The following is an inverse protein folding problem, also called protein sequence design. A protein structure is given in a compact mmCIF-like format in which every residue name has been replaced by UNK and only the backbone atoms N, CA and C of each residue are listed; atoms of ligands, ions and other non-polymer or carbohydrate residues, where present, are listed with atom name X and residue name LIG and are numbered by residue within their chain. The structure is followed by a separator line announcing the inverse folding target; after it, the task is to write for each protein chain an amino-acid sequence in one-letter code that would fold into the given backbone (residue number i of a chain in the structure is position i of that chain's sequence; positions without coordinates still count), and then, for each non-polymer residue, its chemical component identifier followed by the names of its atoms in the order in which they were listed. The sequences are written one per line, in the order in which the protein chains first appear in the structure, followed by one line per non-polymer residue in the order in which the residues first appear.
data_IF_486485093903
#
_entry.id   IF_486485093903
#
_cell.length_a   1.000
_cell.length_b   1.000
_cell.length_c   1.000
_cell.angle_alpha   90.00
_cell.angle_beta   90.00
_cell.angle_gamma   90.00
#
_symmetry.space_group_name_H-M   'P 1'
#
loop_
_entity.id
_entity.type
_entity.pdbx_description
1 polymer ?
#
# COMPACT_ATOMS: atom_id res chain seq x y z
N UNK A 1 15.70 -16.63 -1.14
CA UNK A 1 16.16 -15.69 0.76
C UNK A 1 15.04 -16.03 1.90
N UNK A 2 15.00 -16.69 2.92
CA UNK A 2 14.06 -16.21 4.11
C UNK A 2 14.19 -15.84 4.60
N UNK A 3 13.21 -15.09 5.04
CA UNK A 3 13.07 -13.93 6.36
C UNK A 3 13.10 -14.75 7.59
N UNK A 4 14.08 -14.04 8.69
CA UNK A 4 13.77 -14.88 9.79
C UNK A 4 13.46 -13.85 10.76
N UNK A 5 12.94 -13.84 12.38
CA UNK A 5 12.55 -12.97 12.99
C UNK A 5 13.26 -12.17 13.26
N UNK A 6 14.61 -12.13 13.75
CA UNK A 6 16.23 -11.26 13.37
C UNK A 6 15.59 -10.08 12.39
N UNK A 7 15.30 -10.79 11.06
CA UNK A 7 15.59 -10.16 9.90
C UNK A 7 14.52 -8.61 10.15
N UNK A 8 13.04 -9.45 10.47
CA UNK A 8 11.82 -8.55 11.00
C UNK A 8 12.15 -7.48 12.43
N UNK A 9 13.09 -7.76 12.98
CA UNK A 9 12.70 -7.10 13.88
C UNK A 9 14.08 -5.90 14.22
N UNK A 10 15.14 -6.14 13.28
CA UNK A 10 16.01 -5.24 12.75
C UNK A 10 15.25 -4.19 11.94
N UNK A 11 14.55 -4.42 11.13
CA UNK A 11 13.74 -3.61 10.24
C UNK A 11 12.78 -2.66 11.19
N UNK A 12 11.94 -3.25 12.18
CA UNK A 12 11.64 -2.40 12.91
C UNK A 12 10.17 -2.15 11.84
N UNK A 13 9.75 -3.08 11.32
CA UNK A 13 8.56 -3.12 10.44
C UNK A 13 7.52 -2.40 10.54
N UNK A 14 6.94 -2.09 11.84
CA UNK A 14 5.81 -1.95 12.11
C UNK A 14 6.03 -0.44 12.71
N UNK A 15 7.24 -0.13 13.01
CA UNK A 15 6.99 1.28 13.43
C UNK A 15 7.01 2.30 11.82
N UNK A 16 8.00 1.72 10.87
CA UNK A 16 8.32 2.35 9.76
C UNK A 16 7.07 1.99 8.91
N UNK A 17 6.34 0.61 8.93
CA UNK A 17 4.98 1.10 7.99
C UNK A 17 3.69 1.57 8.34
N UNK A 18 3.94 2.05 9.60
CA UNK A 18 2.99 2.82 10.05
C UNK A 18 2.70 4.34 9.61
N UNK A 19 4.24 4.63 9.69
CA UNK A 19 4.62 5.76 9.38
C UNK A 19 4.52 5.91 7.74
N UNK A 20 4.76 4.91 6.94
CA UNK A 20 5.01 4.70 5.53
C UNK A 20 3.52 4.62 4.98
N UNK A 21 2.61 4.00 5.54
CA UNK A 21 1.20 3.79 5.22
C UNK A 21 0.37 5.49 5.66
N UNK A 22 0.85 6.19 6.30
CA UNK A 22 -0.05 7.29 6.83
C UNK A 22 0.65 8.23 5.85
N UNK A 23 2.37 8.00 5.15
CA UNK A 23 2.33 8.98 4.33
C UNK A 23 1.60 8.56 2.89
N UNK A 24 1.44 7.44 2.38
CA UNK A 24 1.08 6.80 1.16
C UNK A 24 -0.82 6.78 0.80
N UNK A 25 -0.90 6.97 2.18
CA UNK A 25 -2.69 7.13 2.62
C UNK A 25 -3.01 8.88 2.20
N UNK A 26 -2.49 9.23 3.14
CA UNK A 26 -2.66 11.28 2.89
C UNK A 26 -2.32 11.84 1.25
N UNK A 27 -1.06 11.08 0.39
CA UNK A 27 -0.72 11.43 -0.68
C UNK A 27 -1.42 11.19 -1.44
N UNK A 28 -2.41 9.73 -1.47
CA UNK A 28 -2.77 9.16 -2.24
C UNK A 28 -4.43 9.35 -2.34
N UNK A 29 -5.22 9.56 -1.26
CA UNK A 29 -6.35 9.74 -0.90
C UNK A 29 -7.09 8.30 -0.43
N UNK A 30 -6.47 7.56 0.15
CA UNK A 30 -6.46 6.10 0.26
C UNK A 30 -6.69 6.35 1.80
N UNK A 31 -7.99 5.17 2.21
CA UNK A 31 -7.93 4.66 3.65
C UNK A 31 -7.00 3.65 4.05
N UNK A 32 -6.46 3.48 5.52
CA UNK A 32 -5.67 2.66 5.81
C UNK A 32 -5.93 1.06 5.14
N UNK A 33 -6.98 0.64 4.82
CA UNK A 33 -8.10 -0.71 4.87
C UNK A 33 -7.91 -0.82 3.18
N UNK A 34 -8.08 0.52 2.27
CA UNK A 34 -7.97 0.70 0.88
C UNK A 34 -6.27 -0.09 0.70
N UNK A 35 -5.34 0.39 0.79
CA UNK A 35 -3.81 0.04 1.49
C UNK A 35 -3.32 -1.31 1.48
N UNK A 36 -4.39 -1.84 3.08
CA UNK A 36 -3.98 -3.02 3.20
C UNK A 36 -4.41 -4.14 2.03
N UNK A 37 -5.51 -3.48 1.34
CA UNK A 37 -5.79 -4.49 0.40
C UNK A 37 -5.13 -4.36 -0.81
N UNK A 38 -5.05 -3.79 -1.61
CA UNK A 38 -3.93 -2.98 -2.43
C UNK A 38 -2.44 -4.10 -2.30
N UNK A 39 -2.29 -3.63 -1.35
CA UNK A 39 -0.86 -4.36 -0.81
C UNK A 39 -0.87 -6.40 -1.03
N UNK A 40 -2.33 -6.35 -0.50
CA UNK A 40 -2.24 -8.10 -0.62
C UNK A 40 -3.05 -8.66 -2.21
N UNK A 41 -3.03 -7.80 -2.45
CA UNK A 41 -3.76 -7.87 -4.23
C UNK A 41 -2.76 -7.81 -5.22
N UNK A 42 -2.08 -7.23 -4.70
CA UNK A 42 -0.43 -7.27 -5.51
C UNK A 42 0.36 -8.21 -5.21
N UNK A 43 0.46 -9.21 -4.30
CA UNK A 43 0.51 -10.56 -4.15
C UNK A 43 0.32 -11.23 -5.43
N UNK A 44 -0.82 -10.94 -5.18
CA UNK A 44 -1.72 -12.40 -6.45
C UNK A 44 -1.37 -11.81 -7.61
N UNK A 45 -1.30 -11.23 -8.13
CA UNK A 45 -1.01 -10.49 -9.68
C UNK A 45 -2.08 -10.08 -10.02
N UNK A 46 -2.87 -11.03 -10.31
CA UNK A 46 -4.42 -11.69 -11.16
C UNK A 46 -4.83 -12.17 -10.05
N UNK A 47 -6.50 -11.10 -10.47
CA UNK A 47 -7.66 -12.47 -9.13
C UNK A 47 -9.00 -12.22 -9.81
N UNK A 48 -9.63 -12.42 -9.83
CA UNK A 48 -11.44 -12.61 -9.87
C UNK A 48 -11.61 -11.68 -8.87
N UNK A 49 -13.10 -11.57 -9.11
CA UNK A 49 -13.94 -10.62 -7.89
C UNK A 49 -13.88 -11.89 -7.02
N UNK A 50 -14.62 -12.69 -7.61
CA UNK A 50 -14.44 -14.10 -5.88
C UNK A 50 -13.45 -14.15 -5.36
N UNK A 51 -12.13 -14.23 -6.11
CA UNK A 51 -11.16 -14.91 -5.47
C UNK A 51 -10.61 -13.31 -4.29
N UNK A 52 -11.10 -12.37 -5.06
CA UNK A 52 -10.83 -10.88 -4.30
C UNK A 52 -11.87 -11.15 -2.88
N UNK A 53 -13.29 -11.35 -2.56
CA UNK A 53 -13.95 -12.18 -1.86
C UNK A 53 -13.31 -12.68 -0.94
N UNK A 54 -12.65 -13.73 -1.49
CA UNK A 54 -12.60 -15.06 -0.95
C UNK A 54 -10.72 -14.75 -0.09
N UNK A 55 -10.25 -13.92 -0.72
CA UNK A 55 -8.53 -13.51 -0.10
C UNK A 55 -9.06 -12.77 1.18
N UNK A 56 -10.01 -11.81 1.01
CA UNK A 56 -10.20 -10.61 1.84
C UNK A 56 -11.53 -11.01 3.00
N UNK A 57 -11.17 -12.73 3.03
CA UNK A 57 -12.36 -12.88 4.09
C UNK A 57 -11.72 -12.48 5.80
N UNK A 58 -10.50 -12.30 5.92
CA UNK A 58 -9.68 -11.81 6.87
C UNK A 58 -9.33 -10.26 7.59
N UNK A 59 -9.80 -9.40 6.26
CA UNK A 59 -10.01 -8.21 6.02
C UNK A 59 -11.30 -7.78 5.49
N UNK A 60 -11.86 -6.88 6.21
CA UNK A 60 -13.21 -6.40 5.90
C UNK A 60 -13.37 -6.10 4.50
N UNK A 61 -13.95 -7.20 3.69
CA UNK A 61 -14.93 -7.41 1.92
C UNK A 61 -15.65 -5.81 2.51
N UNK A 62 -15.58 -4.74 0.92
CA UNK A 62 -16.19 -4.31 1.80
C UNK A 62 -16.97 -3.79 -0.51
N UNK A 63 -18.19 -3.99 -0.81
CA UNK A 63 -18.57 -3.72 -2.50
C UNK A 63 -18.15 -2.58 -2.75
N UNK A 64 -18.62 -1.13 -2.02
CA UNK A 64 -18.11 0.31 -1.88
C UNK A 64 -16.76 0.60 -2.28
N UNK A 65 -15.94 0.02 -0.96
CA UNK A 65 -14.43 -0.20 -1.37
C UNK A 65 -14.09 -0.81 -3.19
N UNK A 66 -14.59 -1.55 -3.41
CA UNK A 66 -14.09 -2.60 -4.64
C UNK A 66 -14.47 -1.25 -5.62
N UNK A 67 -15.40 -0.68 -5.36
CA UNK A 67 -16.16 0.20 -6.63
C UNK A 67 -15.07 1.03 -6.87
N UNK A 68 -14.74 1.79 -5.80
CA UNK A 68 -13.69 3.33 -5.20
C UNK A 68 -12.72 2.58 -5.84
N UNK A 69 -12.11 1.65 -5.55
CA UNK A 69 -10.75 1.26 -5.96
C UNK A 69 -10.58 1.15 -7.73
N UNK A 70 -11.38 0.57 -8.07
CA UNK A 70 -11.70 0.45 -9.80
C UNK A 70 -12.34 1.72 -10.13
N UNK A 71 -13.06 2.61 -9.93
CA UNK A 71 -13.25 3.60 -9.85
C UNK A 71 -12.05 5.02 -10.11
N UNK A 72 -10.98 5.57 -9.29
CA UNK A 72 -9.93 5.50 -8.76
C UNK A 72 -8.49 5.03 -9.51
N UNK A 73 -8.93 4.18 -10.51
CA UNK A 73 -7.69 3.21 -11.58
C UNK A 73 -6.61 2.18 -10.67
N UNK A 74 -7.03 2.05 -8.97
CA UNK A 74 -6.06 0.99 -8.47
C UNK A 74 -5.83 -0.01 -8.81
N UNK A 75 -6.91 -0.53 -9.04
CA UNK A 75 -8.13 -2.10 -9.66
C UNK A 75 -8.04 -2.41 -11.04
N UNK A 76 -7.79 -2.72 -12.49
CA UNK A 76 -7.78 -2.59 -13.72
C UNK A 76 -8.53 -4.15 -14.29
N UNK A 77 -9.13 -3.96 -15.21
CA UNK A 77 -9.48 -5.14 -15.82
C UNK A 77 -8.21 -5.55 -16.81
N UNK A 78 -7.68 -7.04 -16.60
CA UNK A 78 -6.01 -7.61 -17.45
C UNK A 78 -7.28 -8.05 -18.79
N UNK A 79 -8.22 -8.96 -18.26
CA UNK A 79 -8.92 -9.68 -19.47
C UNK A 79 -10.33 -10.43 -19.02
N UNK A 80 -11.26 -10.06 -20.02
CA UNK A 80 -12.35 -10.62 -20.01
C UNK A 80 -12.52 -12.39 -20.28
N UNK A 81 -12.94 -13.33 -19.74
CA UNK A 81 -12.68 -14.46 -19.77
C UNK A 81 -14.59 -14.95 -20.44
N UNK A 82 -14.84 -15.12 -22.03
CA UNK A 82 -15.73 -16.23 -21.87
C UNK A 82 -15.59 -17.61 -22.12
N UNK A 83 -16.16 -18.46 -21.17
CA UNK A 83 -16.83 -19.61 -21.44
C UNK A 83 -18.34 -19.98 -22.14
N UNK A 84 -18.42 -20.74 -22.86
CA UNK A 84 -19.93 -21.22 -23.30
C UNK A 84 -20.71 -20.76 -22.21
N UNK A 85 -20.70 -21.01 -20.99
CA UNK A 85 -21.62 -20.93 -20.02
C UNK A 85 -21.40 -19.72 -19.06
N UNK A 86 -20.51 -19.34 -18.95
CA UNK A 86 -19.53 -18.29 -17.62
C UNK A 86 -18.63 -17.15 -18.30
N UNK A 87 -19.28 -16.00 -17.96
CA UNK A 87 -18.59 -14.85 -18.34
C UNK A 87 -17.84 -14.29 -17.25
N UNK A 88 -16.79 -14.13 -16.86
CA UNK A 88 -16.33 -13.44 -16.05
C UNK A 88 -14.76 -12.72 -16.31
N UNK A 89 -14.40 -11.38 -15.57
CA UNK A 89 -13.59 -10.45 -15.54
C UNK A 89 -12.01 -11.33 -14.94
N UNK A 90 -11.00 -11.30 -15.61
CA UNK A 90 -9.89 -11.37 -14.50
C UNK A 90 -9.44 -9.77 -14.19
N UNK A 91 -8.45 -9.44 -13.36
CA UNK A 91 -8.38 -8.03 -12.50
C UNK A 91 -7.00 -8.12 -12.00
N UNK A 92 -6.57 -7.52 -12.11
CA UNK A 92 -5.12 -6.56 -11.67
C UNK A 92 -4.12 -5.22 -10.99
N UNK A 93 -3.81 -5.47 -10.25
CA UNK A 93 -3.42 -3.81 -9.95
C UNK A 93 -3.33 -3.38 -10.94
N UNK A 94 -2.86 -1.95 -10.84
CA UNK A 94 -2.90 -0.65 -12.09
C UNK A 94 -1.07 -0.86 -11.78
N UNK A 95 -0.57 -0.06 -13.37
CA UNK A 95 0.79 0.32 -13.39
C UNK A 95 0.91 1.06 -11.53
N UNK A 96 -0.21 2.59 -11.76
CA UNK A 96 -0.31 3.12 -10.56
C UNK A 96 0.05 2.64 -9.34
N UNK A 97 -0.51 1.55 -9.09
CA UNK A 97 -0.48 0.30 -7.77
C UNK A 97 0.34 -0.55 -7.62
N UNK A 98 1.09 -0.81 -8.63
CA UNK A 98 2.31 -1.27 -8.83
C UNK A 98 3.59 -0.61 -8.39
N UNK A 99 4.05 0.52 -8.93
CA UNK A 99 4.32 1.60 -8.58
C UNK A 99 4.49 2.19 -6.90
N UNK A 100 3.53 2.52 -6.38
CA UNK A 100 2.94 2.55 -5.17
C UNK A 100 3.57 1.85 -4.20
N UNK A 101 3.28 0.57 -4.34
CA UNK A 101 3.32 -0.98 -3.23
C UNK A 101 5.14 -1.06 -3.75
N UNK A 102 5.54 -1.06 -4.60
CA UNK A 102 7.15 -1.01 -4.69
C UNK A 102 7.73 0.14 -4.27
N UNK A 103 7.39 1.33 -4.32
CA UNK A 103 7.91 1.95 -3.56
C UNK A 103 7.75 2.15 -1.98
N UNK A 104 6.63 1.36 -1.81
CA UNK A 104 6.44 1.38 -0.26
C UNK A 104 7.82 0.43 0.28
N UNK A 105 7.61 -1.12 -0.47
CA UNK A 105 8.54 -1.34 0.05
C UNK A 105 10.13 -1.04 0.10
N UNK A 106 10.55 -0.27 -1.04
CA UNK A 106 11.85 0.22 -0.98
C UNK A 106 12.20 1.32 0.11
N UNK A 107 11.15 1.98 0.48
CA UNK A 107 11.34 2.83 1.59
C UNK A 107 11.16 1.84 2.86
N UNK A 108 10.53 1.01 2.97
CA UNK A 108 10.57 -0.11 4.26
C UNK A 108 12.03 -0.47 4.54
N UNK A 109 12.55 -1.18 2.96
CA UNK A 109 14.23 -1.51 3.00
C UNK A 109 15.72 -0.89 3.41
N UNK A 110 14.74 0.61 3.42
CA UNK A 110 15.85 1.75 3.13
C UNK A 110 16.50 2.04 2.05
N UNK A 111 15.81 1.56 0.68
CA UNK A 111 16.82 2.05 -0.46
C UNK A 111 15.89 3.31 -1.00
N UNK A 112 15.32 3.59 -0.33
CA UNK A 112 14.64 5.42 -0.71
C UNK A 112 13.80 5.70 0.75
N UNK A 113 14.27 7.01 0.93
CA UNK A 113 14.13 7.93 1.80
C UNK A 113 12.57 8.53 2.00
N UNK A 114 11.41 8.72 2.58
CA UNK A 114 10.37 9.47 2.87
C UNK A 114 10.84 10.84 2.43
N UNK A 115 10.00 11.70 1.72
CA UNK A 115 9.96 13.05 1.21
C UNK A 115 10.13 14.25 2.30
N UNK A 116 11.20 14.45 2.55
CA UNK A 116 11.04 15.86 4.12
C UNK A 116 10.97 17.26 3.37
N UNK A 117 10.71 18.46 4.03
CA UNK A 117 10.90 19.60 4.54
C UNK A 117 9.69 19.80 3.38
N UNK A 118 9.32 21.17 2.47
CA UNK A 118 8.53 20.90 2.03
C UNK A 118 7.62 20.07 0.63
N UNK A 119 8.55 18.85 0.63
CA UNK A 119 8.28 18.26 -0.59
C UNK A 119 7.03 16.85 0.46
N UNK A 120 7.40 17.08 1.95
CA UNK A 120 6.88 16.00 2.88
C UNK A 120 5.46 16.45 2.56
N UNK A 121 4.29 15.24 2.94
CA UNK A 121 2.90 16.12 2.92
C UNK A 121 2.29 16.17 4.15
N UNK A 122 3.11 15.95 5.43
CA UNK A 122 2.75 16.79 6.79
C UNK A 122 3.66 18.31 6.60
N UNK A 123 3.95 18.35 5.51
CA UNK A 123 4.61 20.07 5.57
C UNK A 123 4.21 21.58 6.62
N UNK A 124 2.98 21.28 6.09
CA UNK A 124 1.83 22.27 7.49
C UNK A 124 2.14 22.25 8.46
N UNK A 125 2.39 21.24 8.89
CA UNK A 125 2.81 21.37 10.88
C UNK A 125 1.77 21.83 11.67
N UNK A 126 0.79 21.51 10.88
CA UNK A 126 -0.84 22.86 11.62
C UNK A 126 -1.61 21.78 12.54
N UNK A 127 -1.02 20.31 12.71
CA UNK A 127 -1.28 20.21 13.57
C UNK A 127 -0.03 19.08 14.72
N UNK A 128 -0.31 18.45 15.97
CA UNK A 128 0.41 17.70 16.71
C UNK A 128 0.75 16.39 15.46
N UNK A 129 -0.05 15.87 15.20
CA UNK A 129 0.07 14.79 14.32
C UNK A 129 1.29 14.84 13.26
N UNK A 130 1.18 15.91 12.43
CA UNK A 130 1.96 16.34 10.98
C UNK A 130 3.28 16.81 12.43
N UNK A 131 3.71 17.41 13.08
CA UNK A 131 4.77 17.12 13.64
C UNK A 131 5.41 16.24 14.26
N UNK A 132 4.62 15.17 14.69
CA UNK A 132 4.97 13.96 15.25
C UNK A 132 5.54 13.15 13.72
N UNK A 133 4.78 13.14 13.14
CA UNK A 133 5.25 12.56 11.91
C UNK A 133 6.71 13.03 10.33
N UNK A 134 6.65 14.32 10.58
CA UNK A 134 7.79 14.88 10.02
C UNK A 134 9.27 14.38 11.04
N UNK A 135 9.27 14.42 12.80
CA UNK A 135 9.86 14.02 13.14
C UNK A 135 10.19 12.95 12.74
N UNK A 136 9.19 11.76 12.81
CA UNK A 136 9.62 10.09 12.87
C UNK A 136 10.43 10.26 11.11
N UNK A 137 9.81 10.82 10.10
CA UNK A 137 10.56 10.35 8.94
C UNK A 137 12.20 10.98 9.02
N UNK A 138 12.67 12.42 9.80
CA UNK A 138 13.81 12.88 10.16
C UNK A 138 14.09 11.30 11.12
N UNK A 139 13.71 10.73 11.92
CA UNK A 139 14.27 10.00 12.91
C UNK A 139 14.49 8.15 12.23
N UNK A 140 13.74 8.56 10.98
CA UNK A 140 13.58 6.90 9.75
C UNK A 140 14.82 6.75 8.73
N UNK A 141 14.90 8.30 8.32
CA UNK A 141 16.16 8.72 7.92
C UNK A 141 17.82 8.56 8.25
N UNK A 142 17.83 8.43 9.55
CA UNK A 142 18.86 8.77 10.20
C UNK A 142 19.08 7.42 10.70
N UNK A 143 18.28 6.59 10.61
CA UNK A 143 18.52 5.11 11.38
C UNK A 143 19.03 4.60 9.99
N UNK A 144 18.26 4.96 8.73
CA UNK A 144 18.51 4.06 7.17
C UNK A 144 20.02 4.34 6.70
N UNK A 145 20.79 5.56 7.28
CA UNK A 145 22.53 6.16 7.07
C UNK A 145 23.48 5.21 8.24
N UNK A 146 22.80 4.06 8.62
CA UNK A 146 23.68 3.89 9.24
C UNK A 146 24.44 2.68 8.81
#
# INVERSE_FOLDING_TARGET
MRLTSHDLRELQILKYYRLTRKWACKTYGLTDADLELLIYLDCKKRFTRQEFIDGTYTMSWDKARWDKLRKLGWIEVWRHRNRTTIKYSVFKTSFKCSQLISRIYRILLGDEDLPVSDRSVFYNNKTYTDKVFNKAIDDMIKDSDR
#
